data_IF_600546582817
#
_entry.id   IF_600546582817
#
_cell.length_a   1.000
_cell.length_b   1.000
_cell.length_c   1.000
_cell.angle_alpha   90.00
_cell.angle_beta   90.00
_cell.angle_gamma   90.00
#
_symmetry.space_group_name_H-M   'P 1'
#
loop_
_entity.id
_entity.type
_entity.pdbx_description
1 polymer ?
#
# COMPACT_ATOMS: atom_id res chain seq x y z
N UNK A 1 -53.99 -12.41 -12.39
CA UNK A 1 -52.65 -12.34 -11.74
C UNK A 1 -52.16 -11.83 -12.49
N UNK A 2 -51.88 -10.75 -12.80
CA UNK A 2 -50.96 -9.90 -11.89
C UNK A 2 -50.34 -10.68 -10.55
N UNK A 3 -48.96 -9.99 -10.18
CA UNK A 3 -48.19 -8.44 -10.65
C UNK A 3 -46.41 -8.86 -10.23
N UNK A 4 -45.50 -8.21 -10.47
CA UNK A 4 -45.61 -7.02 -11.30
C UNK A 4 -43.86 -6.83 -11.37
N UNK A 5 -43.67 -6.05 -12.03
CA UNK A 5 -41.95 -5.56 -12.50
C UNK A 5 -40.82 -6.33 -11.54
N UNK A 6 -39.48 -5.99 -11.54
CA UNK A 6 -38.11 -4.86 -11.18
C UNK A 6 -37.30 -5.29 -11.94
N UNK A 7 -36.71 -4.36 -12.20
CA UNK A 7 -35.15 -4.49 -12.98
C UNK A 7 -34.20 -4.01 -11.12
N UNK A 8 -33.19 -4.23 -11.18
CA UNK A 8 -31.97 -3.31 -10.79
C UNK A 8 -30.53 -3.83 -11.41
N UNK A 9 -30.31 -2.38 -12.43
CA UNK A 9 -29.28 -2.43 -12.68
C UNK A 9 -27.93 -1.76 -11.65
N UNK A 10 -27.16 -2.75 -11.34
CA UNK A 10 -26.31 -2.26 -10.02
C UNK A 10 -25.22 -1.00 -10.60
N UNK A 11 -25.98 0.12 -10.02
CA UNK A 11 -25.19 1.56 -10.46
C UNK A 11 -23.51 1.76 -9.36
N UNK A 12 -22.60 1.67 -9.90
CA UNK A 12 -21.53 1.68 -9.25
C UNK A 12 -21.94 3.05 -8.39
N UNK A 13 -21.75 2.96 -7.12
CA UNK A 13 -21.74 3.93 -6.40
C UNK A 13 -20.09 4.65 -6.55
N UNK A 14 -19.90 6.05 -7.29
CA UNK A 14 -18.47 6.66 -7.05
C UNK A 14 -18.31 7.44 -5.62
N UNK A 15 -17.82 6.74 -4.41
CA UNK A 15 -17.83 7.50 -3.57
C UNK A 15 -16.92 8.42 -3.58
N UNK A 16 -17.17 9.65 -4.00
CA UNK A 16 -16.17 10.83 -3.68
C UNK A 16 -16.07 11.29 -2.25
N UNK A 17 -15.04 10.42 -1.54
CA UNK A 17 -14.79 10.73 -0.48
C UNK A 17 -14.27 12.16 -0.11
N UNK A 18 -14.34 12.82 0.68
CA UNK A 18 -14.21 13.80 1.28
C UNK A 18 -12.05 13.31 2.06
N UNK A 19 -11.25 14.46 1.87
CA UNK A 19 -9.97 14.07 2.74
C UNK A 19 -9.83 13.84 3.99
N UNK A 20 -10.35 12.61 3.96
CA UNK A 20 -9.84 11.95 5.79
C UNK A 20 -8.47 11.74 5.89
N UNK A 21 -7.73 12.18 6.50
CA UNK A 21 -6.31 12.03 7.51
C UNK A 21 -5.96 10.42 7.46
N UNK A 22 -7.17 9.23 7.13
CA UNK A 22 -7.17 8.23 6.82
C UNK A 22 -5.71 7.95 5.86
N UNK A 23 -4.82 6.61 5.86
CA UNK A 23 -4.29 6.01 5.16
C UNK A 23 -5.39 5.34 3.64
N UNK A 24 -5.06 5.85 2.82
CA UNK A 24 -5.37 5.85 1.43
C UNK A 24 -5.15 3.48 1.12
N UNK A 25 -6.69 2.83 1.09
CA UNK A 25 -7.11 1.70 0.52
C UNK A 25 -6.07 1.71 -0.74
N UNK A 26 -5.51 0.58 -1.21
CA UNK A 26 -5.01 0.26 -2.91
C UNK A 26 -5.69 -1.37 -2.68
N UNK A 27 -6.04 -1.57 -3.87
CA UNK A 27 -6.08 -3.30 -4.42
C UNK A 27 -4.36 -3.45 -4.75
N UNK A 28 -4.01 -4.56 -5.12
CA UNK A 28 -2.81 -5.62 -5.10
C UNK A 28 -3.10 -5.27 -6.49
N UNK A 29 -3.74 -5.01 -7.45
CA UNK A 29 -3.63 -4.73 -9.03
C UNK A 29 -2.94 -3.55 -9.38
N UNK A 30 -3.51 -2.32 -8.04
CA UNK A 30 -2.79 -1.18 -8.33
C UNK A 30 -1.45 -0.90 -7.88
N UNK A 31 -1.41 -1.66 -7.22
CA UNK A 31 0.59 -1.41 -6.64
C UNK A 31 0.93 -2.85 -7.78
N UNK A 32 0.31 -3.36 -8.48
CA UNK A 32 1.19 -4.14 -9.29
C UNK A 32 1.50 -3.31 -10.88
N UNK A 33 0.66 -2.49 -10.81
CA UNK A 33 0.65 -1.54 -12.16
C UNK A 33 1.77 -0.85 -11.23
N UNK A 34 1.96 0.11 -10.24
CA UNK A 34 2.80 0.98 -10.05
C UNK A 34 3.94 0.39 -10.42
N UNK A 35 4.55 -0.64 -10.01
CA UNK A 35 5.45 -1.55 -9.37
C UNK A 35 5.92 -2.21 -10.73
N UNK A 36 4.97 -2.08 -11.88
CA UNK A 36 5.61 -2.83 -13.18
C UNK A 36 5.37 -4.20 -12.91
N UNK A 37 4.40 -4.79 -12.22
CA UNK A 37 4.21 -6.17 -11.54
C UNK A 37 5.43 -6.75 -10.74
N UNK A 38 5.77 -5.78 -9.62
CA UNK A 38 6.92 -5.98 -8.52
C UNK A 38 7.90 -6.61 -9.20
N UNK A 39 8.87 -6.35 -10.72
CA UNK A 39 9.32 -6.49 -11.00
C UNK A 39 11.07 -6.26 -10.51
N UNK A 40 12.31 -7.09 -10.86
CA UNK A 40 13.43 -6.77 -9.40
C UNK A 40 13.82 -5.51 -9.72
N UNK A 41 13.71 -5.23 -11.29
CA UNK A 41 14.23 -3.79 -11.61
C UNK A 41 14.00 -2.51 -10.61
N UNK A 42 13.15 -2.57 -10.13
CA UNK A 42 12.34 -1.56 -9.39
C UNK A 42 12.36 -2.12 -7.78
N UNK A 43 12.99 -3.41 -7.71
CA UNK A 43 13.49 -3.47 -5.94
C UNK A 43 14.54 -2.78 -5.48
N UNK A 44 14.38 -2.47 -4.42
CA UNK A 44 15.13 -1.13 -3.74
C UNK A 44 15.93 -1.11 -2.28
N UNK A 45 15.25 -2.16 -2.00
CA UNK A 45 15.59 -2.72 -0.73
C UNK A 45 14.89 -4.44 -0.31
N UNK A 46 15.67 -5.32 0.43
CA UNK A 46 14.97 -6.60 0.68
C UNK A 46 15.79 -7.04 2.26
N UNK A 47 15.11 -8.01 3.11
CA UNK A 47 15.10 -8.65 4.44
C UNK A 47 14.44 -9.19 4.53
N UNK A 48 14.22 -9.64 6.40
CA UNK A 48 13.64 -10.20 7.23
C UNK A 48 12.19 -9.81 6.49
N UNK A 49 11.90 -8.67 6.83
CA UNK A 49 10.40 -7.62 6.70
C UNK A 49 10.00 -7.68 5.34
N UNK A 50 10.93 -8.49 4.41
CA UNK A 50 9.94 -8.39 3.26
C UNK A 50 10.50 -8.15 1.72
N UNK A 51 10.07 -7.08 0.86
CA UNK A 51 10.58 -6.60 -0.17
C UNK A 51 9.85 -5.31 -0.59
N UNK A 52 10.86 -4.33 -0.84
CA UNK A 52 10.37 -3.09 -1.27
C UNK A 52 11.10 -2.65 -2.34
N UNK A 53 9.79 -2.08 -3.22
CA UNK A 53 9.74 -1.76 -4.73
C UNK A 53 9.61 -0.16 -4.61
N UNK A 54 10.18 0.69 -5.54
CA UNK A 54 9.97 1.69 -6.30
C UNK A 54 8.88 1.65 -7.03
N UNK A 55 7.88 2.75 -6.85
CA UNK A 55 6.41 2.40 -7.86
C UNK A 55 5.79 4.05 -8.00
N UNK A 56 5.19 3.75 -8.82
CA UNK A 56 4.85 4.93 -9.71
C UNK A 56 3.01 4.65 -9.41
N UNK A 57 2.52 5.48 -8.45
CA UNK A 57 0.90 5.47 -8.47
C UNK A 57 0.66 6.37 -9.95
N UNK A 58 -0.66 6.22 -10.39
CA UNK A 58 -1.32 6.72 -11.23
C UNK A 58 -1.81 8.45 -11.22
N UNK A 59 -1.68 8.74 -10.11
CA UNK A 59 -1.51 10.16 -9.83
C UNK A 59 -0.33 10.67 -9.69
N UNK A 60 0.88 9.72 -10.50
CA UNK A 60 2.04 10.18 -10.84
C UNK A 60 3.17 10.34 -9.51
N UNK A 61 2.45 10.16 -8.32
CA UNK A 61 3.22 10.37 -7.30
C UNK A 61 4.19 8.95 -7.31
N UNK A 62 5.33 9.20 -6.79
CA UNK A 62 6.70 8.02 -6.59
C UNK A 62 6.59 7.36 -5.25
N UNK A 63 6.76 6.16 -4.80
CA UNK A 63 6.24 5.99 -3.58
C UNK A 63 7.23 4.67 -3.18
N UNK A 64 7.72 3.87 -2.30
CA UNK A 64 7.76 2.81 -1.67
C UNK A 64 6.69 1.69 -1.49
N UNK A 65 6.84 0.64 -1.75
CA UNK A 65 5.25 -0.72 -1.73
C UNK A 65 6.81 -1.65 -1.28
N UNK A 66 6.23 -1.82 0.17
CA UNK A 66 6.73 -2.47 1.02
C UNK A 66 5.77 -4.22 1.25
N UNK A 67 5.98 -4.95 0.34
CA UNK A 67 5.81 -6.42 0.51
C UNK A 67 6.11 -7.16 1.52
N UNK A 68 5.19 -7.50 2.32
CA UNK A 68 5.58 -8.01 3.82
C UNK A 68 5.78 -9.14 3.81
N UNK A 69 7.40 -10.51 4.06
CA UNK A 69 6.83 -11.52 4.30
C UNK A 69 6.24 -11.76 5.25
N UNK A 70 5.35 -12.89 4.80
CA UNK A 70 3.86 -13.87 5.43
C UNK A 70 4.37 -14.88 6.32
N UNK A 71 5.41 -15.00 6.58
CA UNK A 71 6.15 -16.49 7.21
C UNK A 71 5.59 -16.83 8.69
N UNK A 72 3.86 -17.64 8.87
CA UNK A 72 3.60 -17.51 9.82
C UNK A 72 2.94 -15.72 10.29
N UNK A 73 2.44 -16.41 11.60
CA UNK A 73 1.60 -14.86 12.61
C UNK A 73 2.27 -13.97 12.58
N UNK A 74 3.58 -13.86 12.59
CA UNK A 74 4.51 -12.60 12.95
C UNK A 74 4.19 -11.72 11.69
N UNK A 75 4.51 -12.19 10.82
CA UNK A 75 4.35 -11.02 9.27
C UNK A 75 2.92 -10.51 9.61
N UNK A 76 2.22 -10.95 10.20
CA UNK A 76 0.32 -10.19 10.00
C UNK A 76 0.77 -9.16 11.57
N UNK A 77 1.19 -9.88 12.79
CA UNK A 77 1.20 -8.88 13.58
C UNK A 77 2.37 -7.30 13.29
N UNK A 78 3.02 -7.96 12.96
CA UNK A 78 4.29 -6.47 12.03
C UNK A 78 3.28 -5.63 11.30
N UNK A 79 2.38 -5.97 10.20
CA UNK A 79 1.68 -5.48 9.50
C UNK A 79 0.53 -4.47 10.69
N UNK A 80 -0.01 -4.72 11.36
CA UNK A 80 -1.30 -4.43 12.13
C UNK A 80 -0.67 -3.65 12.77
N UNK A 81 1.19 -3.47 13.56
CA UNK A 81 1.94 -2.44 14.23
C UNK A 81 1.85 -1.63 13.31
N UNK A 82 2.75 -1.70 11.83
CA UNK A 82 3.36 -0.47 11.72
C UNK A 82 2.26 0.20 10.52
N UNK A 83 0.59 -0.53 10.22
CA UNK A 83 -0.46 0.29 9.90
C UNK A 83 -0.52 1.53 11.02
N UNK A 84 -1.17 0.44 12.67
CA UNK A 84 -1.61 1.13 13.78
C UNK A 84 -0.35 2.57 13.82
N UNK A 85 0.78 2.33 14.12
CA UNK A 85 1.82 3.07 14.42
C UNK A 85 2.01 4.39 13.36
N UNK A 86 2.31 3.80 11.99
CA UNK A 86 2.50 4.97 11.13
C UNK A 86 1.09 5.49 10.77
N UNK A 87 -0.12 5.38 11.12
CA UNK A 87 -1.59 5.81 11.28
C UNK A 87 -1.49 7.42 11.54
N UNK A 88 -1.21 6.47 13.01
CA UNK A 88 -1.12 7.55 14.40
C UNK A 88 -0.21 8.57 14.20
N UNK A 89 1.34 8.29 13.71
CA UNK A 89 2.40 9.18 14.40
C UNK A 89 2.84 10.07 12.98
N UNK A 90 1.90 11.06 12.61
CA UNK A 90 3.01 11.69 11.15
C UNK A 90 4.27 12.94 12.30
N UNK A 91 5.28 12.93 11.80
CA UNK A 91 6.48 13.62 12.37
C UNK A 91 7.25 14.01 11.25
N UNK A 92 8.17 14.74 11.01
CA UNK A 92 8.79 15.78 9.46
C UNK A 92 9.88 14.17 9.46
N UNK A 93 10.70 13.96 10.66
CA UNK A 93 11.82 12.73 10.95
C UNK A 93 11.59 11.09 10.84
N UNK A 94 9.69 10.68 10.43
CA UNK A 94 9.57 10.01 10.15
C UNK A 94 8.90 9.23 8.72
N UNK A 95 9.05 8.07 8.64
CA UNK A 95 8.65 7.97 6.98
C UNK A 95 6.94 7.95 6.56
N UNK A 96 6.31 8.61 5.91
CA UNK A 96 5.08 8.94 5.85
C UNK A 96 4.19 7.23 5.06
N UNK A 97 3.60 6.92 5.80
CA UNK A 97 2.66 5.99 5.21
C UNK A 97 1.53 6.59 4.51
N UNK A 98 1.64 6.34 3.16
CA UNK A 98 0.32 6.85 2.48
C UNK A 98 -0.76 6.14 2.69
N UNK A 99 -0.43 5.10 2.45
CA UNK A 99 -1.61 3.67 2.17
C UNK A 99 -1.21 2.20 2.61
N UNK A 100 -2.37 1.55 2.31
CA UNK A 100 -1.93 -0.10 2.18
C UNK A 100 -2.85 -0.87 1.83
N UNK A 101 -2.30 -2.05 1.26
CA UNK A 101 -3.25 -2.99 0.57
C UNK A 101 -3.18 -4.55 1.48
N UNK A 102 -4.49 -5.10 1.40
CA UNK A 102 -4.74 -6.12 2.52
C UNK A 102 -5.80 -7.19 1.41
N UNK A 103 -5.88 -7.57 0.34
CA UNK A 103 -6.44 -8.26 -0.69
C UNK A 103 -6.05 -9.55 -0.53
N UNK A 104 -7.05 -10.18 -0.07
CA UNK A 104 -6.94 -11.78 0.40
C UNK A 104 -6.08 -11.55 1.26
N UNK A 105 -4.52 -12.90 1.22
CA UNK A 105 -3.15 -12.58 2.12
C UNK A 105 -2.25 -11.62 2.03
N UNK A 106 -2.47 -10.98 0.89
CA UNK A 106 -1.28 -9.77 0.66
C UNK A 106 -1.33 -8.60 1.77
N UNK A 107 -0.14 -8.66 2.08
CA UNK A 107 0.16 -7.51 2.93
C UNK A 107 1.22 -6.51 2.60
N UNK A 108 0.89 -5.80 2.03
CA UNK A 108 1.37 -4.69 1.12
C UNK A 108 1.22 -3.10 2.01
N UNK A 109 2.60 -2.72 2.25
CA UNK A 109 2.42 -0.94 2.93
C UNK A 109 2.91 -0.13 1.70
N UNK A 110 2.13 0.89 2.02
CA UNK A 110 2.87 2.37 0.64
C UNK A 110 3.57 3.50 1.22
N UNK A 111 4.62 3.44 1.54
CA UNK A 111 5.27 4.84 1.70
C UNK A 111 5.62 5.75 0.78
N UNK A 112 5.97 6.97 1.24
CA UNK A 112 6.69 8.34 0.41
C UNK A 112 7.98 7.70 -0.16
N UNK A 113 8.49 7.63 -1.17
CA UNK A 113 9.86 7.36 -1.84
C UNK A 113 10.66 8.51 -1.46
N UNK A 114 12.05 8.03 -0.24
CA UNK A 114 12.87 8.38 -0.12
C UNK A 114 14.29 8.47 -0.89
N UNK A 115 14.06 9.40 -1.78
CA UNK A 115 15.48 9.61 -3.16
C UNK A 115 16.92 9.39 -2.71
N UNK A 116 17.09 9.82 -1.35
CA UNK A 116 18.50 9.62 -1.05
C UNK A 116 18.53 7.87 -0.29
N UNK A 117 17.97 7.09 -0.68
CA UNK A 117 17.89 5.66 -0.15
C UNK A 117 18.13 5.45 1.61
N UNK A 118 18.65 4.72 2.04
CA UNK A 118 18.77 4.32 3.64
C UNK A 118 19.93 5.11 3.69
N UNK A 119 20.22 5.26 5.02
CA UNK A 119 20.83 5.78 5.85
C UNK A 119 22.39 4.60 5.27
N UNK A 120 22.30 3.39 5.94
CA UNK A 120 23.24 2.32 5.34
C UNK A 120 23.79 2.25 4.11
N UNK A 121 23.30 2.69 2.91
CA UNK A 121 23.99 3.35 1.62
C UNK A 121 24.74 4.36 1.65
N UNK A 122 24.95 5.12 2.95
CA UNK A 122 25.72 6.35 3.11
C UNK A 122 26.97 5.62 4.38
N UNK A 123 26.86 5.25 4.78
CA UNK A 123 27.78 4.51 5.84
C UNK A 123 28.60 3.71 5.71
N UNK A 124 28.25 2.67 4.08
CA UNK A 124 28.85 1.69 3.95
C UNK A 124 28.95 1.48 2.07
#
# INVERSE_FOLDING_TARGET
MRDEKVTDSKRGKRFNSQRSNAANGFTFRELAVATQNFKDANLIGEGGFGRVYKGRLESGKVVAVKQLNLNALQGHKEFIMEVLMLSLLRHLNLVTLIGYCTDGDQRVLVYEYMPMGSLENHLF
#
